data_IF_874205765154
#
_entry.id   IF_874205765154
#
_cell.length_a   1.000
_cell.length_b   1.000
_cell.length_c   1.000
_cell.angle_alpha   90.00
_cell.angle_beta   90.00
_cell.angle_gamma   90.00
#
_symmetry.space_group_name_H-M   'P 1'
#
loop_
_entity.id
_entity.type
_entity.pdbx_description
1 polymer ?
#
# COMPACT_ATOMS: atom_id res chain seq x y z
N UNK A 1 -14.02 61.93 30.90
CA UNK A 1 -14.24 62.08 29.82
C UNK A 1 -15.41 60.58 29.91
N UNK A 2 -16.27 60.23 29.76
CA UNK A 2 -17.35 59.12 30.03
C UNK A 2 -17.48 59.03 28.40
N UNK A 3 -18.03 57.41 28.74
CA UNK A 3 -18.95 56.65 28.04
C UNK A 3 -18.92 55.10 28.41
N UNK A 4 -19.72 54.71 28.93
CA UNK A 4 -20.89 54.24 28.70
C UNK A 4 -20.86 52.85 28.04
N UNK A 5 -21.38 51.87 28.76
CA UNK A 5 -22.21 50.89 28.63
C UNK A 5 -22.88 50.24 27.51
N UNK A 6 -22.53 48.98 26.82
CA UNK A 6 -23.96 48.47 26.21
C UNK A 6 -24.17 47.16 27.01
N UNK A 7 -25.22 47.36 27.06
CA UNK A 7 -26.08 45.91 27.57
C UNK A 7 -26.35 44.85 26.76
N UNK A 8 -25.60 43.50 26.68
CA UNK A 8 -25.88 42.40 26.56
C UNK A 8 -27.77 41.73 26.35
N UNK A 9 -28.57 41.98 25.77
CA UNK A 9 -29.61 41.69 26.18
C UNK A 9 -29.82 40.20 26.49
N UNK A 10 -30.74 39.42 27.90
CA UNK A 10 -31.33 38.24 28.38
C UNK A 10 -31.94 37.75 27.29
N UNK A 11 -31.24 36.14 26.78
CA UNK A 11 -32.32 35.49 25.78
C UNK A 11 -33.34 34.90 27.08
N UNK A 12 -33.92 34.78 27.40
CA UNK A 12 -35.15 33.92 28.10
C UNK A 12 -35.87 32.90 27.32
N UNK A 13 -34.74 31.57 27.49
CA UNK A 13 -35.02 30.34 27.51
C UNK A 13 -36.29 29.80 27.67
N UNK A 14 -37.50 30.32 26.93
CA UNK A 14 -38.79 29.42 27.46
C UNK A 14 -38.66 28.16 27.31
N UNK A 15 -38.77 27.52 28.28
CA UNK A 15 -38.91 25.90 28.43
C UNK A 15 -40.35 25.59 27.49
N UNK A 16 -40.75 24.96 26.67
CA UNK A 16 -42.05 24.80 26.25
C UNK A 16 -42.03 22.90 26.97
N UNK A 17 -43.57 22.71 27.43
CA UNK A 17 -43.39 21.30 27.31
C UNK A 17 -43.78 20.74 26.67
N UNK A 18 -43.02 19.44 26.21
CA UNK A 18 -43.08 18.43 25.24
C UNK A 18 -44.23 17.47 25.84
N UNK A 19 -45.62 17.12 24.66
CA UNK A 19 -46.47 16.69 24.98
C UNK A 19 -45.56 15.14 25.34
N UNK A 20 -46.40 14.37 26.37
CA UNK A 20 -46.19 12.88 26.38
C UNK A 20 -47.73 12.75 26.02
N UNK A 21 -47.41 12.24 24.65
CA UNK A 21 -48.49 10.90 23.79
C UNK A 21 -47.52 10.98 22.24
N UNK A 22 -47.43 10.22 21.93
CA UNK A 22 -46.85 9.34 21.03
C UNK A 22 -46.97 8.05 20.62
N UNK A 23 -48.23 7.14 21.44
CA UNK A 23 -48.53 5.84 21.31
C UNK A 23 -47.87 5.36 20.01
N UNK A 24 -46.98 5.06 19.58
CA UNK A 24 -46.61 3.70 18.39
C UNK A 24 -47.02 2.82 18.87
N UNK A 25 -48.06 2.48 18.26
CA UNK A 25 -49.34 1.21 17.68
C UNK A 25 -48.90 1.39 16.13
N UNK A 26 -47.15 0.91 15.88
CA UNK A 26 -47.74 0.47 14.16
C UNK A 26 -46.79 -1.06 14.38
N UNK A 27 -47.13 -1.77 14.34
CA UNK A 27 -47.03 -3.10 13.31
C UNK A 27 -46.43 -2.75 12.06
N UNK A 28 -45.03 -2.81 11.67
CA UNK A 28 -44.39 -3.22 10.80
C UNK A 28 -44.04 -4.19 10.71
N UNK A 29 -44.75 -5.01 9.29
CA UNK A 29 -44.30 -6.93 9.53
C UNK A 29 -43.11 -6.23 8.05
N UNK A 30 -41.69 -6.94 8.35
CA UNK A 30 -40.86 -7.26 7.20
C UNK A 30 -40.08 -6.27 6.62
N UNK A 31 -39.19 -5.80 7.08
CA UNK A 31 -37.98 -5.65 6.63
C UNK A 31 -36.99 -6.64 7.07
N UNK A 32 -37.21 -7.12 5.79
CA UNK A 32 -36.77 -8.33 5.30
C UNK A 32 -35.15 -8.35 4.98
N UNK A 33 -34.43 -8.40 5.67
CA UNK A 33 -32.75 -7.94 5.30
C UNK A 33 -32.34 -7.96 3.95
N UNK A 34 -31.99 -6.82 3.06
CA UNK A 34 -31.31 -6.71 2.00
C UNK A 34 -29.76 -6.45 2.67
N UNK A 35 -29.38 -8.14 2.64
CA UNK A 35 -27.93 -8.48 3.18
C UNK A 35 -27.08 -7.35 1.99
N UNK A 36 -26.81 -6.22 2.11
CA UNK A 36 -25.57 -5.57 1.21
C UNK A 36 -24.58 -6.78 1.31
N UNK A 37 -24.98 -7.49 -0.15
CA UNK A 37 -23.49 -8.26 -0.63
C UNK A 37 -22.70 -7.07 -0.81
N UNK A 38 -21.48 -6.47 0.32
CA UNK A 38 -20.37 -5.71 -0.01
C UNK A 38 -19.34 -6.74 -0.82
N UNK A 39 -19.20 -6.20 -2.11
CA UNK A 39 -18.01 -6.52 -2.62
C UNK A 39 -17.01 -7.19 -2.02
N UNK A 40 -16.86 -8.22 -1.97
CA UNK A 40 -15.17 -8.87 -1.27
C UNK A 40 -14.18 -8.13 -2.43
N UNK A 41 -13.74 -6.99 -2.00
CA UNK A 41 -12.70 -6.72 -2.45
C UNK A 41 -11.52 -7.57 -2.38
N UNK A 42 -11.20 -7.71 -3.91
CA UNK A 42 -10.23 -8.77 -4.51
C UNK A 42 -8.88 -8.18 -3.42
N UNK A 43 -8.96 -9.61 -3.00
CA UNK A 43 -7.91 -9.25 -1.41
C UNK A 43 -6.45 -9.27 -2.09
N UNK A 44 -5.64 -8.63 -2.21
CA UNK A 44 -4.19 -8.72 -2.51
C UNK A 44 -3.38 -9.50 -1.66
N UNK A 45 -3.11 -10.59 -2.60
CA UNK A 45 -1.73 -11.73 -1.60
C UNK A 45 -0.74 -11.49 -1.47
N UNK A 46 -0.01 -11.20 -0.40
CA UNK A 46 1.09 -10.61 -0.01
C UNK A 46 2.18 -11.84 0.58
N UNK A 47 3.34 -11.74 -0.05
CA UNK A 47 4.40 -12.57 -0.16
C UNK A 47 5.50 -11.84 0.49
N UNK A 48 6.20 -12.67 1.37
CA UNK A 48 8.04 -11.78 2.07
C UNK A 48 8.60 -12.18 1.24
N UNK A 49 9.83 -11.21 0.91
CA UNK A 49 10.76 -10.97 0.01
C UNK A 49 11.88 -12.05 1.23
N UNK A 50 13.19 -12.65 0.37
CA UNK A 50 13.93 -13.00 1.93
C UNK A 50 15.43 -11.95 1.70
N UNK A 51 15.98 -11.44 2.65
CA UNK A 51 17.08 -10.90 2.37
C UNK A 51 18.54 -11.03 1.80
N UNK A 52 19.11 -10.77 1.63
CA UNK A 52 20.54 -11.60 0.90
C UNK A 52 21.43 -11.08 2.43
N UNK A 53 22.61 -11.47 2.25
CA UNK A 53 23.92 -11.12 3.37
C UNK A 53 23.95 -9.97 3.40
N UNK A 54 23.91 -9.57 2.46
CA UNK A 54 24.84 -8.09 2.10
C UNK A 54 23.82 -7.06 2.78
N UNK A 55 22.16 -7.37 3.17
CA UNK A 55 21.08 -6.62 3.97
C UNK A 55 20.79 -7.29 4.73
N UNK A 56 21.15 -7.78 6.40
CA UNK A 56 20.32 -8.59 6.59
C UNK A 56 19.48 -8.22 7.36
N UNK A 57 19.38 -7.28 7.81
CA UNK A 57 18.41 -6.40 7.90
C UNK A 57 17.08 -5.66 7.42
N UNK A 58 17.11 -6.23 6.46
CA UNK A 58 15.94 -5.14 5.31
C UNK A 58 15.12 -6.42 5.51
N UNK A 59 13.07 -5.69 5.08
CA UNK A 59 12.27 -6.31 5.49
C UNK A 59 11.58 -6.74 3.61
N UNK A 60 11.28 -7.20 2.92
CA UNK A 60 10.38 -6.51 1.69
C UNK A 60 9.09 -7.40 1.75
N UNK A 61 8.09 -7.06 1.15
CA UNK A 61 6.97 -7.57 0.47
C UNK A 61 6.61 -6.99 -0.58
N UNK A 62 6.25 -8.37 -1.77
CA UNK A 62 5.18 -7.97 -2.57
C UNK A 62 3.98 -8.49 -2.80
N UNK A 63 2.90 -7.30 -2.62
CA UNK A 63 1.71 -8.01 -2.19
C UNK A 63 0.98 -7.84 -4.25
N UNK A 64 0.24 -8.87 -4.67
CA UNK A 64 -0.54 -8.85 -6.11
C UNK A 64 -1.75 -8.94 -5.80
N UNK A 65 -2.61 -8.65 -6.63
CA UNK A 65 -3.98 -8.50 -7.29
C UNK A 65 -3.87 -8.48 -8.55
N UNK A 66 -5.16 -9.24 -9.10
CA UNK A 66 -5.65 -9.24 -10.51
C UNK A 66 -6.20 -8.00 -10.76
N UNK A 67 -5.52 -7.09 -11.66
CA UNK A 67 -6.22 -5.79 -12.39
C UNK A 67 -7.30 -6.71 -13.15
N UNK A 68 -8.11 -5.33 -13.60
CA UNK A 68 -9.03 -4.92 -14.16
C UNK A 68 -8.99 -5.67 -15.87
N UNK A 69 -7.60 -5.55 -16.51
CA UNK A 69 -7.70 -6.37 -17.34
C UNK A 69 -6.89 -7.58 -17.78
N UNK A 70 -6.76 -8.41 -16.49
CA UNK A 70 -6.39 -9.69 -16.25
C UNK A 70 -4.57 -9.72 -16.10
N UNK A 71 -4.15 -8.77 -16.09
CA UNK A 71 -2.76 -8.08 -15.52
C UNK A 71 -2.82 -8.36 -14.21
N UNK A 72 -1.62 -8.54 -13.68
CA UNK A 72 -1.10 -8.79 -12.16
C UNK A 72 -0.57 -7.59 -11.31
N UNK A 73 -1.69 -6.57 -11.23
CA UNK A 73 -0.99 -5.41 -10.16
C UNK A 73 -0.10 -5.89 -8.91
N UNK A 74 1.43 -5.61 -8.76
CA UNK A 74 2.39 -5.71 -8.16
C UNK A 74 2.62 -4.25 -7.61
N UNK A 75 2.76 -4.29 -5.71
CA UNK A 75 3.23 -3.55 -5.14
C UNK A 75 4.71 -4.03 -4.34
N UNK A 76 5.39 -3.50 -4.61
CA UNK A 76 6.74 -4.16 -3.78
C UNK A 76 6.92 -3.14 -2.67
N UNK A 77 7.42 -3.41 -1.34
CA UNK A 77 7.83 -2.62 -0.37
C UNK A 77 8.72 -3.13 0.02
N UNK A 78 9.78 -2.04 0.75
CA UNK A 78 11.00 -2.31 1.47
C UNK A 78 10.95 -1.63 2.92
N UNK A 79 11.54 -2.37 3.84
CA UNK A 79 11.81 -1.73 5.13
C UNK A 79 13.03 -2.10 5.61
N UNK A 80 13.72 -1.16 6.49
CA UNK A 80 15.04 -1.28 6.96
C UNK A 80 16.00 -1.80 5.79
N UNK A 81 16.06 -1.19 4.33
CA UNK A 81 16.72 -1.12 3.16
C UNK A 81 17.87 -0.17 2.95
N UNK A 82 19.24 -0.60 3.48
CA UNK A 82 20.20 0.37 3.09
C UNK A 82 20.31 1.23 2.31
N UNK A 83 20.52 2.53 2.23
CA UNK A 83 20.71 3.33 1.29
C UNK A 83 21.41 2.44 0.07
N UNK A 84 21.90 2.78 -1.55
CA UNK A 84 22.30 1.56 -2.01
C UNK A 84 23.70 2.33 -1.97
N UNK A 85 24.51 3.57 -1.81
CA UNK A 85 25.46 3.54 -1.39
C UNK A 85 26.10 3.44 0.04
N UNK A 86 25.61 2.77 0.64
CA UNK A 86 26.16 2.28 1.83
C UNK A 86 26.41 0.63 1.81
N UNK A 87 26.06 0.03 0.66
CA UNK A 87 26.42 -1.21 0.36
C UNK A 87 28.56 -1.18 -0.01
N UNK A 88 28.52 -2.64 0.06
CA UNK A 88 30.01 -2.95 -0.18
C UNK A 88 30.36 -3.78 -1.44
N UNK A 89 30.69 -3.67 -2.33
CA UNK A 89 31.07 -1.83 -3.14
C UNK A 89 29.49 -1.04 -3.04
N UNK A 90 29.73 0.40 -3.23
CA UNK A 90 28.53 1.07 -3.44
C UNK A 90 28.07 1.31 -4.52
N UNK A 91 26.79 1.15 -4.71
CA UNK A 91 25.64 1.00 -5.52
C UNK A 91 25.28 2.24 -5.46
N UNK A 92 24.61 2.91 -7.11
CA UNK A 92 23.47 3.84 -7.10
C UNK A 92 21.75 4.18 -7.08
N UNK A 93 21.64 2.44 -7.62
CA UNK A 93 20.04 2.26 -7.16
C UNK A 93 19.62 0.97 -6.86
N UNK A 94 18.40 0.93 -6.65
CA UNK A 94 18.14 -0.09 -6.34
C UNK A 94 17.11 -0.81 -8.02
N UNK A 95 16.95 -1.46 -8.56
CA UNK A 95 16.07 -2.36 -9.83
C UNK A 95 15.60 -3.47 -9.10
N UNK A 96 13.84 -3.37 -9.93
CA UNK A 96 13.39 -4.59 -9.09
C UNK A 96 13.33 -5.12 -10.77
N UNK A 97 13.11 -6.38 -10.58
CA UNK A 97 13.13 -7.44 -11.26
C UNK A 97 12.03 -8.25 -11.38
N UNK A 98 11.14 -8.53 -12.55
CA UNK A 98 10.23 -9.62 -12.68
C UNK A 98 11.09 -10.85 -13.69
N UNK A 99 11.22 -12.20 -13.23
CA UNK A 99 11.42 -13.05 -14.08
C UNK A 99 10.79 -14.26 -14.43
N UNK A 100 9.22 -13.84 -15.22
CA UNK A 100 8.47 -15.48 -15.59
C UNK A 100 9.28 -16.76 -15.62
N UNK A 101 9.00 -17.71 -15.62
CA UNK A 101 9.09 -19.12 -15.84
C UNK A 101 9.93 -19.60 -16.95
N UNK A 102 11.31 -19.81 -17.34
CA UNK A 102 11.82 -20.08 -18.18
C UNK A 102 12.17 -18.89 -19.62
N UNK A 103 11.88 -17.28 -18.82
CA UNK A 103 12.48 -16.12 -19.25
C UNK A 103 14.15 -15.65 -18.79
N UNK A 104 14.12 -14.53 -19.34
CA UNK A 104 15.32 -13.58 -19.05
C UNK A 104 14.08 -12.71 -17.88
N UNK A 105 15.16 -12.32 -16.92
CA UNK A 105 14.52 -10.97 -15.91
C UNK A 105 14.05 -10.36 -16.85
N UNK A 106 12.96 -9.37 -16.52
CA UNK A 106 12.73 -7.76 -17.21
C UNK A 106 13.18 -6.67 -15.75
N UNK A 107 13.68 -5.62 -16.25
CA UNK A 107 13.63 -4.82 -15.41
C UNK A 107 12.38 -3.90 -15.30
N UNK A 108 11.70 -4.11 -14.06
CA UNK A 108 10.17 -3.24 -13.85
C UNK A 108 10.49 -1.78 -12.84
N UNK A 109 11.46 -1.29 -13.04
CA UNK A 109 11.76 0.11 -12.52
C UNK A 109 12.69 0.07 -11.51
N UNK A 110 13.33 1.18 -11.26
CA UNK A 110 14.13 1.92 -9.90
C UNK A 110 12.90 1.60 -8.57
N UNK A 111 13.69 1.33 -7.87
CA UNK A 111 13.40 1.36 -6.18
C UNK A 111 13.87 2.60 -5.63
N UNK A 112 13.45 3.65 -5.17
CA UNK A 112 13.69 4.60 -4.07
C UNK A 112 13.19 4.00 -2.78
N UNK A 113 14.86 4.51 -2.36
CA UNK A 113 14.83 3.49 -0.72
C UNK A 113 14.71 5.64 -0.26
N UNK A 114 13.65 5.92 0.90
CA UNK A 114 13.72 7.30 1.42
C UNK A 114 14.48 7.54 2.94
N UNK A 115 14.85 8.42 2.91
CA UNK A 115 15.89 8.42 4.41
C UNK A 115 15.64 7.46 5.75
N UNK A 116 14.34 7.02 5.74
CA UNK A 116 14.18 6.44 6.58
C UNK A 116 14.02 4.57 6.36
N UNK A 117 14.86 4.70 5.26
CA UNK A 117 15.24 3.34 4.55
C UNK A 117 13.96 2.30 4.12
N UNK A 118 13.01 3.07 3.72
CA UNK A 118 11.71 2.32 3.04
C UNK A 118 11.67 2.84 1.78
N UNK A 119 11.31 1.54 1.22
CA UNK A 119 11.55 1.68 -0.38
C UNK A 119 9.97 1.00 -0.90
N UNK A 120 9.19 1.64 -2.26
CA UNK A 120 8.41 1.65 -2.45
C UNK A 120 7.91 1.21 -3.84
N UNK A 121 7.53 0.43 -4.85
CA UNK A 121 7.54 0.28 -6.28
C UNK A 121 6.15 -0.15 -6.60
N UNK A 122 5.26 0.40 -7.39
CA UNK A 122 4.01 -0.04 -8.11
C UNK A 122 4.36 -0.12 -9.50
N UNK A 123 3.54 -1.08 -10.22
CA UNK A 123 3.95 -1.57 -11.50
C UNK A 123 2.63 -2.88 -11.74
N UNK A 124 2.89 -3.02 -12.82
CA UNK A 124 2.19 -4.37 -13.60
C UNK A 124 2.65 -4.99 -14.20
N UNK A 125 2.36 -5.91 -14.31
CA UNK A 125 3.09 -7.31 -15.04
C UNK A 125 1.99 -7.99 -15.71
N UNK A 126 1.90 -8.77 -16.99
CA UNK A 126 1.41 -9.81 -17.66
C UNK A 126 1.09 -10.84 -17.06
N UNK A 127 2.29 -11.46 -16.49
CA UNK A 127 2.45 -12.66 -15.61
C UNK A 127 1.68 -12.76 -14.42
N UNK A 128 1.10 -14.28 -14.43
CA UNK A 128 0.51 -14.44 -12.33
C UNK A 128 1.59 -15.24 -11.57
N UNK A 129 2.70 -16.00 -12.61
CA UNK A 129 3.59 -16.43 -11.67
C UNK A 129 5.05 -16.17 -12.27
N UNK A 130 5.95 -15.91 -10.87
CA UNK A 130 6.83 -15.08 -11.83
C UNK A 130 7.81 -14.92 -10.44
N UNK A 131 9.04 -15.13 -10.93
CA UNK A 131 10.38 -14.27 -9.39
C UNK A 131 9.99 -13.16 -9.14
N UNK A 132 10.12 -12.11 -7.96
CA UNK A 132 10.50 -11.07 -8.08
C UNK A 132 12.32 -11.03 -7.26
N UNK A 133 12.65 -10.43 -7.49
CA UNK A 133 13.92 -9.89 -7.27
C UNK A 133 14.48 -8.63 -7.07
N UNK A 134 15.45 -7.99 -6.09
CA UNK A 134 15.74 -6.69 -6.04
C UNK A 134 17.41 -6.66 -5.94
N UNK A 135 17.97 -5.85 -7.20
CA UNK A 135 19.52 -5.89 -7.33
C UNK A 135 19.72 -4.20 -6.94
N UNK A 136 21.00 -4.33 -6.68
CA UNK A 136 21.83 -2.92 -6.36
C UNK A 136 22.53 -3.17 -7.84
N UNK A 137 22.75 -1.88 -8.17
CA UNK A 137 22.74 -1.06 -9.48
C UNK A 137 23.23 -0.01 -9.94
N UNK A 138 24.65 0.34 -10.62
CA UNK A 138 25.16 1.50 -11.39
C UNK A 138 24.05 2.07 -11.80
N UNK A 139 23.42 1.55 -12.41
CA UNK A 139 22.50 2.72 -13.63
C UNK A 139 20.50 2.30 -13.11
N UNK A 140 19.79 2.64 -13.23
CA UNK A 140 18.42 2.07 -13.44
C UNK A 140 17.59 1.69 -14.56
N UNK A 141 18.79 1.93 -16.03
CA UNK A 141 18.04 1.42 -17.23
C UNK A 141 18.84 0.34 -17.48
N UNK A 142 19.28 -0.77 -16.79
CA UNK A 142 20.27 -1.69 -16.86
C UNK A 142 18.85 -2.80 -18.03
N UNK A 143 19.41 -3.41 -18.90
CA UNK A 143 18.85 -4.02 -19.72
C UNK A 143 18.74 -6.06 -19.09
N UNK A 144 19.94 -6.11 -18.02
CA UNK A 144 19.76 -7.64 -17.12
C UNK A 144 20.36 -6.80 -15.96
N UNK A 145 20.19 -8.00 -14.73
CA UNK A 145 20.75 -7.81 -13.67
C UNK A 145 22.42 -7.70 -13.35
N UNK A 146 23.01 -6.65 -13.19
CA UNK A 146 24.27 -6.99 -12.90
C UNK A 146 25.16 -7.12 -11.39
N UNK A 147 24.85 -6.13 -10.66
CA UNK A 147 24.57 -5.97 -9.43
C UNK A 147 24.16 -7.26 -8.67
N UNK A 148 24.23 -6.85 -7.00
CA UNK A 148 24.34 -7.99 -6.04
C UNK A 148 22.47 -8.21 -5.83
N UNK A 149 22.53 -9.37 -5.51
CA UNK A 149 20.80 -9.50 -5.66
C UNK A 149 20.88 -9.15 -4.45
N UNK A 150 19.85 -8.50 -3.53
CA UNK A 150 19.33 -7.90 -2.55
C UNK A 150 18.37 -8.51 -1.37
N UNK A 151 17.50 -8.72 -2.06
CA UNK A 151 15.95 -9.34 -1.98
C UNK A 151 15.35 -10.24 -2.65
N UNK A 152 14.32 -10.99 -2.61
CA UNK A 152 14.31 -12.09 -3.50
C UNK A 152 12.98 -12.85 -2.79
N UNK A 153 11.79 -13.42 -3.87
CA UNK A 153 10.69 -14.05 -3.52
C UNK A 153 10.36 -14.34 -4.55
N UNK A 154 9.47 -15.38 -4.88
CA UNK A 154 8.88 -16.35 -5.51
C UNK A 154 6.92 -16.12 -5.57
N UNK A 155 6.65 -15.38 -6.40
CA UNK A 155 5.12 -15.36 -6.48
C UNK A 155 4.43 -16.04 -7.41
N UNK A 156 3.67 -17.04 -7.07
CA UNK A 156 2.50 -18.19 -6.97
C UNK A 156 1.28 -17.53 -7.21
N UNK A 157 0.52 -17.26 -8.87
CA UNK A 157 -0.46 -17.19 -8.80
C UNK A 157 -1.47 -17.86 -8.16
#
# INVERSE_FOLDING_TARGET
MIRTGQAFPSVKTSWLPIPNSIRYSALIPGIMGMMLLWPFGDTAKKVTMMPAKEVPGAQGTVAVKTGKNGNTEVDVTTKALAQPSALTPPEETYVVWFQPPDQSPKNMGALRVDNSLNGKLSTVAPYRHFKVFITAEKQQNVASPHGAKVLTADVLG
#
